data_IF_665208239839
#
_entry.id   IF_665208239839
#
_cell.length_a   1.000
_cell.length_b   1.000
_cell.length_c   1.000
_cell.angle_alpha   90.00
_cell.angle_beta   90.00
_cell.angle_gamma   90.00
#
_symmetry.space_group_name_H-M   'P 1'
#
loop_
_entity.id
_entity.type
_entity.pdbx_description
1 polymer ?
#
# COMPACT_ATOMS: atom_id res chain seq x y z
N UNK A 1 -46.29 48.53 18.72
CA UNK A 1 -46.86 48.73 19.62
C UNK A 1 -47.84 47.63 19.69
N UNK A 2 -47.11 47.16 21.75
CA UNK A 2 -47.66 45.81 21.63
C UNK A 2 -49.52 46.06 22.56
N UNK A 3 -50.62 45.68 22.03
CA UNK A 3 -51.89 46.01 22.18
C UNK A 3 -51.86 45.05 23.49
N UNK A 4 -52.10 46.11 24.70
CA UNK A 4 -52.29 45.55 26.24
C UNK A 4 -53.74 44.83 26.29
N UNK A 5 -53.94 43.58 25.31
CA UNK A 5 -55.30 42.62 25.72
C UNK A 5 -56.12 43.21 27.00
N UNK A 6 -55.04 43.05 28.07
CA UNK A 6 -55.30 42.96 29.52
C UNK A 6 -56.48 44.32 30.47
N UNK A 7 -56.33 45.61 29.10
CA UNK A 7 -57.18 46.51 29.56
C UNK A 7 -58.49 46.73 28.54
N UNK A 8 -58.28 46.13 27.57
CA UNK A 8 -59.80 45.76 27.05
C UNK A 8 -60.73 45.40 27.56
N UNK A 9 -62.09 46.33 27.24
CA UNK A 9 -63.17 46.09 27.66
C UNK A 9 -64.04 44.68 26.95
N UNK A 10 -64.84 43.52 27.24
CA UNK A 10 -65.50 42.00 26.97
C UNK A 10 -65.74 42.33 25.69
N UNK A 11 -66.51 43.94 25.31
CA UNK A 11 -66.80 43.39 23.76
C UNK A 11 -66.15 44.32 22.89
N UNK A 12 -65.15 44.82 23.55
CA UNK A 12 -63.86 45.23 22.34
C UNK A 12 -62.84 43.84 21.97
N UNK A 13 -63.03 43.07 22.96
CA UNK A 13 -62.33 42.17 22.86
C UNK A 13 -63.01 41.19 21.58
N UNK A 14 -64.39 41.20 21.86
CA UNK A 14 -65.43 40.11 20.66
C UNK A 14 -65.03 41.05 19.47
N UNK A 15 -64.69 42.06 19.01
CA UNK A 15 -64.62 42.95 17.65
C UNK A 15 -64.13 41.85 16.97
N UNK A 16 -64.56 41.40 15.71
CA UNK A 16 -63.16 40.38 14.69
C UNK A 16 -62.96 41.45 13.79
N UNK A 17 -62.57 42.40 13.95
CA UNK A 17 -62.05 43.81 13.36
C UNK A 17 -60.71 43.75 13.97
N UNK A 18 -60.46 43.42 15.24
CA UNK A 18 -59.51 43.63 16.09
C UNK A 18 -58.77 42.54 16.21
N UNK A 19 -59.33 41.26 16.39
CA UNK A 19 -59.20 40.07 17.04
C UNK A 19 -59.49 38.67 16.24
N UNK A 20 -59.28 38.88 15.10
CA UNK A 20 -60.23 37.82 14.33
C UNK A 20 -59.39 36.77 14.48
N UNK A 21 -60.05 35.77 14.09
CA UNK A 21 -59.72 34.00 14.28
C UNK A 21 -58.80 33.55 13.49
N UNK A 22 -58.66 34.02 12.53
CA UNK A 22 -57.75 33.69 11.75
C UNK A 22 -56.66 34.61 10.69
N UNK A 23 -55.87 34.83 11.12
CA UNK A 23 -54.71 35.44 10.30
C UNK A 23 -53.88 34.53 9.56
N UNK A 24 -53.57 35.60 8.48
CA UNK A 24 -52.93 34.79 7.36
C UNK A 24 -51.24 35.10 6.97
N UNK A 25 -50.79 34.93 7.14
CA UNK A 25 -49.14 35.25 6.64
C UNK A 25 -48.30 34.32 6.02
N UNK A 26 -47.45 35.29 5.10
CA UNK A 26 -46.73 34.20 3.99
C UNK A 26 -45.43 34.49 4.88
N UNK A 27 -44.93 32.87 5.02
CA UNK A 27 -43.48 32.05 5.52
C UNK A 27 -43.16 31.49 4.96
N UNK A 28 -41.25 31.78 4.22
CA UNK A 28 -40.58 30.92 3.85
C UNK A 28 -40.95 29.63 4.22
N UNK A 29 -41.22 28.22 3.87
CA UNK A 29 -41.15 27.28 4.30
C UNK A 29 -40.33 26.62 5.18
N UNK A 30 -38.40 27.23 4.80
CA UNK A 30 -37.40 26.63 5.12
C UNK A 30 -37.12 27.91 6.68
N UNK A 31 -37.63 28.77 7.01
CA UNK A 31 -37.67 29.01 8.43
C UNK A 31 -39.08 28.44 9.17
N UNK A 32 -40.37 28.08 8.80
CA UNK A 32 -41.19 27.23 9.21
C UNK A 32 -40.61 25.77 9.59
N UNK A 33 -40.02 25.44 9.22
CA UNK A 33 -39.03 23.93 9.49
C UNK A 33 -38.24 24.29 10.95
N UNK A 34 -37.55 25.31 10.33
CA UNK A 34 -36.34 25.62 11.46
C UNK A 34 -37.07 25.43 13.12
N UNK A 35 -38.35 26.96 12.68
CA UNK A 35 -39.00 26.95 14.02
C UNK A 35 -39.86 25.76 14.55
N UNK A 36 -40.49 25.09 13.71
CA UNK A 36 -41.06 23.77 14.08
C UNK A 36 -39.91 22.88 14.67
N UNK A 37 -38.95 22.46 14.35
CA UNK A 37 -37.92 21.70 14.63
C UNK A 37 -37.54 22.61 15.68
N UNK A 38 -37.34 23.43 16.67
CA UNK A 38 -36.64 23.80 17.53
C UNK A 38 -37.94 23.60 18.66
N UNK A 39 -39.18 23.82 18.29
CA UNK A 39 -40.10 23.86 19.27
C UNK A 39 -39.96 22.43 19.50
N UNK A 40 -40.17 21.22 18.64
CA UNK A 40 -40.07 19.91 19.02
C UNK A 40 -39.13 19.45 19.79
N UNK A 41 -37.97 20.24 19.91
CA UNK A 41 -36.17 19.45 20.34
C UNK A 41 -36.27 20.03 21.55
N UNK A 42 -37.39 21.59 22.04
CA UNK A 42 -37.31 21.70 23.60
C UNK A 42 -36.42 23.51 23.40
N UNK A 43 -36.41 23.50 22.34
CA UNK A 43 -35.02 24.66 22.07
C UNK A 43 -35.32 26.35 22.23
N UNK A 44 -36.48 26.42 22.47
CA UNK A 44 -37.45 27.37 22.39
C UNK A 44 -37.80 28.03 24.26
N UNK A 45 -37.43 29.05 24.15
CA UNK A 45 -37.98 30.20 25.15
C UNK A 45 -39.50 29.99 25.85
N UNK A 46 -40.36 29.37 24.70
CA UNK A 46 -42.03 29.71 25.16
C UNK A 46 -42.46 29.20 26.62
N UNK A 47 -42.78 29.88 27.34
CA UNK A 47 -43.97 29.32 28.55
C UNK A 47 -45.23 29.25 28.04
N UNK A 48 -45.55 29.25 26.91
CA UNK A 48 -46.75 28.06 26.33
C UNK A 48 -46.23 27.84 25.10
N UNK A 49 -45.62 26.54 24.76
CA UNK A 49 -45.63 26.24 23.21
C UNK A 49 -46.45 26.55 22.51
N UNK A 50 -46.32 26.88 21.43
CA UNK A 50 -47.99 26.96 20.30
C UNK A 50 -48.32 25.49 19.87
N UNK A 51 -49.38 25.43 19.53
CA UNK A 51 -50.06 24.15 19.35
C UNK A 51 -49.83 24.10 17.69
N UNK A 52 -49.23 23.13 17.32
CA UNK A 52 -49.00 23.18 15.83
C UNK A 52 -49.62 22.23 15.41
N UNK A 53 -50.25 21.91 14.21
CA UNK A 53 -51.34 20.72 13.56
C UNK A 53 -50.29 19.71 12.58
N UNK A 54 -50.62 18.71 13.12
CA UNK A 54 -50.02 17.23 11.96
C UNK A 54 -49.93 17.20 10.25
N UNK A 55 -50.67 18.33 10.44
CA UNK A 55 -50.50 18.57 9.09
C UNK A 55 -49.78 19.56 8.64
N UNK A 56 -49.89 20.45 9.42
CA UNK A 56 -48.83 21.29 8.85
C UNK A 56 -47.34 20.74 9.24
N UNK A 57 -47.13 19.87 9.92
CA UNK A 57 -45.74 18.56 10.22
C UNK A 57 -45.53 18.45 8.97
N UNK A 58 -46.66 17.00 8.43
CA UNK A 58 -46.70 16.76 7.33
C UNK A 58 -46.41 17.39 5.95
N UNK A 59 -46.44 18.98 5.84
CA UNK A 59 -46.50 19.72 4.52
C UNK A 59 -45.18 20.45 5.01
N UNK A 60 -44.33 20.61 5.98
CA UNK A 60 -43.51 21.47 6.11
C UNK A 60 -41.92 20.27 6.28
N UNK A 61 -42.02 18.97 6.62
CA UNK A 61 -41.18 17.59 6.79
C UNK A 61 -40.75 17.71 5.01
N UNK A 62 -39.88 17.79 4.64
CA UNK A 62 -39.88 17.20 3.60
C UNK A 62 -39.77 15.79 3.82
N UNK A 63 -40.41 14.79 2.94
CA UNK A 63 -40.40 14.11 2.49
C UNK A 63 -38.59 13.51 2.02
N UNK A 64 -37.81 13.38 2.99
CA UNK A 64 -36.31 13.71 2.61
C UNK A 64 -36.42 12.15 1.79
N UNK A 65 -35.94 12.28 0.60
CA UNK A 65 -35.37 10.62 -0.03
C UNK A 65 -34.69 9.98 0.63
N UNK A 66 -34.10 10.19 2.05
CA UNK A 66 -33.61 9.52 3.24
C UNK A 66 -33.17 7.91 3.02
N UNK A 67 -34.62 7.44 2.30
CA UNK A 67 -34.30 6.08 1.77
C UNK A 67 -33.59 5.92 0.68
N UNK A 68 -33.66 7.27 -0.23
CA UNK A 68 -32.65 7.09 -1.82
C UNK A 68 -31.00 7.08 -0.85
N UNK A 69 -30.88 8.06 -0.15
CA UNK A 69 -29.42 8.05 0.55
C UNK A 69 -28.80 7.37 1.49
N UNK A 70 -30.45 6.74 2.14
CA UNK A 70 -29.26 5.42 3.04
C UNK A 70 -29.20 4.21 2.15
N UNK A 71 -30.01 4.31 0.57
CA UNK A 71 -29.73 3.21 0.44
C UNK A 71 -28.11 3.00 -0.56
N UNK A 72 -28.29 4.02 -0.83
CA UNK A 72 -26.61 4.77 -1.67
C UNK A 72 -25.50 4.45 -0.67
N UNK A 73 -25.39 4.93 0.90
CA UNK A 73 -24.49 4.77 1.71
C UNK A 73 -24.33 3.22 2.43
N UNK A 74 -25.48 2.30 2.16
CA UNK A 74 -25.53 0.82 2.52
C UNK A 74 -24.76 0.54 1.38
N UNK A 75 -25.16 0.42 0.18
CA UNK A 75 -24.74 0.27 -0.94
C UNK A 75 -22.91 0.30 -1.41
N UNK A 76 -22.80 1.81 -0.67
CA UNK A 76 -21.28 2.34 -1.01
C UNK A 76 -19.99 1.26 0.27
N UNK A 77 -20.80 1.15 1.79
CA UNK A 77 -20.23 0.50 2.28
C UNK A 77 -20.02 -1.54 2.73
N UNK A 78 -21.30 -1.09 1.44
CA UNK A 78 -20.96 -2.69 1.07
C UNK A 78 -20.05 -2.91 -0.30
N UNK A 79 -19.53 -1.95 -0.99
CA UNK A 79 -18.49 -2.09 -1.70
C UNK A 79 -17.06 -2.02 -1.35
N UNK A 80 -17.24 -0.48 -0.17
CA UNK A 80 -16.01 -0.84 0.37
C UNK A 80 -15.61 -1.64 1.22
N UNK A 81 -16.24 -2.61 1.98
CA UNK A 81 -16.28 -3.82 2.40
C UNK A 81 -15.74 -5.30 1.62
N UNK A 82 -15.92 -4.90 0.11
CA UNK A 82 -15.81 -5.32 -0.78
C UNK A 82 -13.62 -5.45 -0.81
N UNK A 83 -14.21 -4.10 -1.17
CA UNK A 83 -12.71 -3.49 -1.41
C UNK A 83 -11.39 -4.09 -0.50
N UNK A 84 -11.83 -3.78 0.65
CA UNK A 84 -10.91 -4.52 2.18
C UNK A 84 -10.40 -5.46 2.16
N UNK A 85 -11.82 -6.64 2.03
CA UNK A 85 -11.62 -8.03 2.06
C UNK A 85 -10.51 -8.49 0.53
N UNK A 86 -10.53 -8.04 -0.29
CA UNK A 86 -10.47 -7.99 -1.45
C UNK A 86 -8.60 -7.55 -1.11
N UNK A 87 -8.24 -6.99 -1.06
CA UNK A 87 -6.82 -6.04 -0.14
C UNK A 87 -6.34 -7.02 0.55
N UNK A 88 -7.08 -7.02 2.24
CA UNK A 88 -7.16 -8.14 2.80
C UNK A 88 -6.07 -9.56 1.89
N UNK A 89 -6.84 -10.25 1.27
CA UNK A 89 -6.81 -11.20 0.60
C UNK A 89 -5.15 -11.15 -0.22
N UNK A 90 -5.53 -10.31 -0.45
CA UNK A 90 -3.83 -10.17 -1.81
C UNK A 90 -2.49 -9.62 -0.52
N UNK A 91 -2.97 -8.97 0.39
CA UNK A 91 -1.98 -8.70 1.46
C UNK A 91 -1.41 -9.90 1.98
N UNK A 92 -2.44 -10.87 2.22
CA UNK A 92 -2.21 -12.40 2.80
C UNK A 92 -1.51 -13.34 1.99
N UNK A 93 -2.11 -13.44 0.72
CA UNK A 93 -1.35 -13.63 -0.12
C UNK A 93 0.24 -13.48 -0.56
N UNK A 94 0.35 -11.99 -0.58
CA UNK A 94 1.93 -11.72 -0.69
C UNK A 94 2.41 -11.89 0.73
N UNK A 95 1.73 -12.09 2.45
CA UNK A 95 2.76 -12.22 3.11
C UNK A 95 3.17 -13.72 3.09
N UNK A 96 1.98 -15.27 2.30
CA UNK A 96 2.09 -16.36 2.56
C UNK A 96 3.54 -16.68 1.46
N UNK A 97 3.55 -15.84 0.16
CA UNK A 97 4.21 -15.65 -0.44
C UNK A 97 5.71 -15.37 -0.22
N UNK A 98 5.99 -14.03 0.65
CA UNK A 98 6.75 -13.49 0.81
C UNK A 98 8.03 -14.33 1.79
N UNK A 99 7.22 -15.11 2.76
CA UNK A 99 8.19 -15.86 3.45
C UNK A 99 8.23 -17.52 2.46
N UNK A 100 7.21 -18.09 1.72
CA UNK A 100 8.00 -18.85 0.76
C UNK A 100 8.92 -18.47 -0.48
N UNK A 101 9.37 -17.46 -0.70
CA UNK A 101 10.57 -16.43 -1.24
C UNK A 101 11.45 -16.44 -0.58
N UNK A 102 11.22 -16.29 0.55
CA UNK A 102 12.74 -15.99 1.36
C UNK A 102 13.19 -17.28 2.22
N UNK A 103 12.49 -17.92 2.20
CA UNK A 103 13.43 -19.10 2.00
C UNK A 103 13.35 -20.52 1.17
N UNK A 104 13.20 -19.83 -0.24
CA UNK A 104 13.34 -20.29 -1.45
C UNK A 104 15.24 -19.80 -1.65
N UNK A 105 14.91 -18.51 -1.34
CA UNK A 105 16.02 -17.79 -1.85
C UNK A 105 17.59 -17.81 -0.57
N UNK A 106 16.81 -17.69 0.54
CA UNK A 106 17.62 -18.76 1.43
C UNK A 106 18.39 -20.03 1.24
N UNK A 107 17.70 -20.78 0.81
CA UNK A 107 17.99 -22.48 0.61
C UNK A 107 18.51 -21.81 -1.00
N UNK A 108 18.63 -21.66 -2.13
CA UNK A 108 19.32 -20.79 -3.24
C UNK A 108 20.80 -20.39 -2.31
N UNK A 109 20.88 -19.82 -1.51
CA UNK A 109 21.98 -18.30 -1.38
C UNK A 109 22.87 -20.13 -0.89
N UNK A 110 22.33 -20.14 0.29
CA UNK A 110 23.30 -21.60 0.99
C UNK A 110 23.91 -22.18 -0.38
N UNK A 111 22.84 -23.20 -1.36
CA UNK A 111 23.71 -23.68 -2.05
C UNK A 111 24.59 -23.36 -3.16
N UNK A 112 24.46 -22.00 -3.24
CA UNK A 112 25.74 -21.42 -3.91
C UNK A 112 26.72 -20.79 -3.46
N UNK A 113 26.64 -20.60 -1.88
CA UNK A 113 27.58 -20.67 -0.91
C UNK A 113 28.77 -21.92 -1.06
N UNK A 114 27.81 -22.74 -0.54
CA UNK A 114 28.60 -24.36 -0.79
C UNK A 114 29.07 -24.60 -2.12
N UNK A 115 28.54 -24.09 -3.32
CA UNK A 115 29.52 -24.47 -4.41
C UNK A 115 30.38 -23.36 -4.70
N UNK A 116 30.50 -22.10 -4.40
CA UNK A 116 31.71 -21.30 -4.20
C UNK A 116 32.75 -21.82 -3.26
N UNK A 117 32.54 -22.11 -1.84
CA UNK A 117 33.68 -22.98 -1.58
C UNK A 117 34.40 -23.96 -1.55
N UNK A 118 33.44 -24.71 -2.49
CA UNK A 118 34.33 -26.34 -3.14
C UNK A 118 34.72 -25.55 -4.39
N UNK A 119 34.62 -24.51 -5.35
CA UNK A 119 35.24 -24.39 -6.44
C UNK A 119 36.65 -23.07 -5.85
N UNK A 120 37.02 -22.40 -4.71
CA UNK A 120 37.74 -21.72 -3.77
C UNK A 120 38.34 -22.65 -3.44
N UNK A 121 38.35 -24.11 -3.02
CA UNK A 121 39.13 -24.62 -2.61
C UNK A 121 39.84 -26.01 -3.44
N UNK A 122 38.88 -26.18 -4.90
CA UNK A 122 39.76 -27.21 -6.06
C UNK A 122 40.27 -26.22 -7.19
N UNK A 123 40.21 -24.89 -7.09
CA UNK A 123 41.02 -23.98 -8.18
C UNK A 123 42.14 -23.56 -7.53
N UNK A 124 43.20 -23.63 -6.42
CA UNK A 124 43.75 -23.49 -6.26
C UNK A 124 44.92 -24.96 -5.76
N UNK A 125 43.99 -25.94 -5.52
CA UNK A 125 44.83 -27.43 -5.97
C UNK A 125 45.18 -27.78 -7.37
N UNK A 126 44.51 -27.48 -8.18
CA UNK A 126 44.49 -27.77 -9.52
C UNK A 126 45.57 -26.54 -10.25
N UNK A 127 45.56 -25.15 -9.85
CA UNK A 127 46.86 -24.25 -10.05
C UNK A 127 48.23 -24.89 -9.53
N UNK A 128 48.60 -25.14 -8.07
CA UNK A 128 49.68 -25.86 -7.80
C UNK A 128 49.74 -27.36 -8.46
N UNK A 129 48.96 -27.90 -8.90
CA UNK A 129 49.54 -29.26 -9.50
C UNK A 129 49.68 -29.22 -11.03
N UNK A 130 49.19 -27.97 -11.66
CA UNK A 130 49.84 -27.69 -13.10
C UNK A 130 51.24 -26.94 -12.69
N UNK A 131 51.53 -26.15 -11.87
CA UNK A 131 52.52 -25.64 -12.03
C UNK A 131 53.53 -26.80 -11.47
N UNK A 132 53.26 -27.46 -10.99
CA UNK A 132 54.45 -28.41 -9.91
C UNK A 132 54.78 -29.25 -11.90
N UNK A 133 53.78 -29.33 -12.73
CA UNK A 133 54.32 -30.09 -13.71
C UNK A 133 54.80 -29.16 -14.79
N UNK A 134 55.01 -27.87 -14.76
CA UNK A 134 54.99 -27.17 -15.66
C UNK A 134 56.85 -27.63 -15.08
N UNK A 135 57.11 -27.13 -13.87
CA UNK A 135 58.61 -27.15 -13.03
C UNK A 135 59.02 -28.57 -13.66
N UNK A 136 58.37 -29.55 -13.65
CA UNK A 136 58.84 -30.80 -14.02
C UNK A 136 59.52 -30.64 -15.52
N UNK A 137 58.34 -30.17 -16.26
CA UNK A 137 59.08 -30.49 -17.90
C UNK A 137 60.12 -29.58 -18.12
N UNK A 138 60.31 -28.24 -17.72
CA UNK A 138 61.18 -27.49 -17.24
C UNK A 138 62.70 -27.73 -16.99
N UNK A 139 62.84 -28.81 -16.21
CA UNK A 139 63.57 -29.54 -15.35
C UNK A 139 64.15 -30.54 -16.40
N UNK A 140 63.45 -30.90 -17.26
CA UNK A 140 63.21 -31.95 -18.46
C UNK A 140 64.20 -31.33 -19.38
N UNK A 141 63.65 -29.97 -20.01
CA UNK A 141 64.06 -29.14 -21.07
C UNK A 141 65.44 -29.09 -20.85
N UNK A 142 65.79 -28.19 -19.49
CA UNK A 142 67.18 -27.97 -19.27
C UNK A 142 68.23 -29.47 -19.55
N UNK A 143 68.09 -30.64 -18.87
CA UNK A 143 68.73 -31.79 -19.18
C UNK A 143 68.75 -32.27 -20.59
N UNK A 144 68.19 -32.43 -21.28
CA UNK A 144 67.80 -32.28 -22.89
C UNK A 144 69.02 -31.44 -23.65
N UNK A 145 69.02 -30.14 -22.80
CA UNK A 145 69.85 -29.08 -24.07
C UNK A 145 71.33 -29.14 -23.36
N UNK A 146 71.76 -29.57 -22.32
CA UNK A 146 72.58 -30.19 -21.70
C UNK A 146 73.55 -31.59 -22.42
N UNK A 147 72.15 -32.07 -22.90
CA UNK A 147 72.98 -33.37 -23.64
C UNK A 147 73.26 -33.19 -24.66
N UNK A 148 72.65 -32.28 -25.51
CA UNK A 148 72.47 -31.90 -26.99
C UNK A 148 73.97 -31.27 -26.70
N UNK A 149 74.06 -30.51 -25.94
CA UNK A 149 75.59 -29.21 -25.52
C UNK A 149 76.59 -30.51 -25.85
N UNK A 150 76.77 -31.41 -24.72
CA UNK A 150 77.14 -32.55 -24.72
C UNK A 150 77.86 -32.90 -26.05
N UNK A 151 76.78 -33.43 -26.66
CA UNK A 151 76.90 -34.37 -27.93
C UNK A 151 77.37 -33.15 -29.05
N UNK A 152 77.16 -32.11 -29.18
CA UNK A 152 77.78 -31.12 -30.00
C UNK A 152 79.45 -31.32 -29.71
N UNK A 153 79.98 -30.58 -28.37
CA UNK A 153 81.20 -31.14 -28.48
C UNK A 153 81.78 -32.24 -28.31
N UNK A 154 81.46 -33.40 -28.26
CA UNK A 154 81.92 -34.80 -28.81
C UNK A 154 81.69 -35.04 -30.21
N UNK A 155 80.90 -34.32 -31.27
CA UNK A 155 81.06 -34.32 -32.58
C UNK A 155 82.36 -33.19 -32.84
N UNK A 156 82.33 -32.20 -32.68
CA UNK A 156 83.20 -30.93 -33.18
C UNK A 156 84.19 -31.56 -32.56
N UNK A 157 85.10 -32.39 -31.09
CA UNK A 157 86.14 -33.05 -31.19
C UNK A 157 86.68 -34.23 -32.27
N UNK A 158 85.89 -35.04 -32.44
CA UNK A 158 85.69 -36.04 -33.79
C UNK A 158 86.06 -35.36 -34.69
N UNK A 159 85.53 -33.94 -35.20
CA UNK A 159 85.54 -33.70 -36.50
C UNK A 159 87.37 -32.90 -36.48
N UNK A 160 87.40 -32.44 -35.00
CA UNK A 160 89.22 -31.87 -35.24
C UNK A 160 90.01 -33.10 -34.94
N UNK A 161 89.83 -34.10 -34.56
CA UNK A 161 90.84 -34.96 -34.79
C UNK A 161 90.73 -36.15 -36.25
N UNK A 162 90.02 -36.15 -37.09
CA UNK A 162 89.65 -35.93 -38.40
C UNK A 162 90.64 -35.03 -39.40
N UNK A 163 90.47 -33.78 -38.78
CA UNK A 163 91.05 -32.53 -39.65
C UNK A 163 92.51 -33.37 -39.35
N UNK A 164 93.06 -33.20 -38.01
CA UNK A 164 94.53 -33.22 -37.81
C UNK A 164 95.48 -34.49 -38.46
N UNK A 165 94.61 -35.27 -38.82
CA UNK A 165 95.13 -36.42 -39.65
C UNK A 165 95.44 -36.66 -41.21
N UNK A 166 95.52 -35.62 -41.79
CA UNK A 166 95.55 -34.88 -42.96
C UNK A 166 97.10 -34.24 -42.87
#
# INVERSE_FOLDING_TARGET
MEIELFYMLPWQRNNKKWFPNWIYYDLPVTEARKLINAIDNEQTVFNYPPLISEELRNLVVLTDDNNKLENKIDQTKEELKQQMEFIMKNIGVEKDNEEEQDSEEEEQENKLEKQMEQTKEELPKQHVGLKQQMDKHALQMDKLALQMDKLNQQMENIMELLLKRN
#
